data_IF_624146578508
#
_entry.id   IF_624146578508
#
_cell.length_a   1.000
_cell.length_b   1.000
_cell.length_c   1.000
_cell.angle_alpha   90.00
_cell.angle_beta   90.00
_cell.angle_gamma   90.00
#
_symmetry.space_group_name_H-M   'P 1'
#
loop_
_entity.id
_entity.type
_entity.pdbx_description
1 polymer ?
#
# COMPACT_ATOMS: atom_id res chain seq x y z
N UNK A 1 -28.76 -25.05 66.41
CA UNK A 1 -27.64 -24.66 67.19
C UNK A 1 -26.45 -24.75 66.04
N UNK A 2 -25.67 -23.49 65.31
CA UNK A 2 -25.30 -22.16 66.28
C UNK A 2 -24.84 -21.65 65.34
N UNK A 3 -25.22 -20.42 64.29
CA UNK A 3 -25.00 -19.28 65.12
C UNK A 3 -23.40 -18.95 64.58
N UNK A 4 -23.46 -17.55 63.93
CA UNK A 4 -23.12 -16.32 64.18
C UNK A 4 -21.09 -16.46 63.57
N UNK A 5 -20.85 -15.52 63.24
CA UNK A 5 -20.72 -13.98 62.85
C UNK A 5 -19.61 -13.50 62.07
N UNK A 6 -19.34 -12.47 61.70
CA UNK A 6 -18.54 -11.03 61.49
C UNK A 6 -17.08 -11.37 60.60
N UNK A 7 -16.21 -11.10 59.73
CA UNK A 7 -15.43 -10.48 59.33
C UNK A 7 -15.60 -9.88 58.22
N UNK A 8 -16.56 -8.58 57.81
CA UNK A 8 -16.06 -7.37 57.34
C UNK A 8 -14.60 -7.06 57.81
N UNK A 9 -13.73 -7.30 56.79
CA UNK A 9 -12.47 -6.61 56.87
C UNK A 9 -11.82 -6.34 55.52
N UNK A 10 -11.59 -5.15 55.30
CA UNK A 10 -10.73 -4.52 54.26
C UNK A 10 -10.83 -4.61 52.76
N UNK A 11 -12.69 -3.98 52.59
CA UNK A 11 -12.07 -3.48 51.03
C UNK A 11 -11.24 -2.31 51.21
N UNK A 12 -10.13 -2.31 50.46
CA UNK A 12 -9.04 -1.12 50.25
C UNK A 12 -9.51 -0.06 49.97
N UNK A 13 -9.45 0.84 50.57
CA UNK A 13 -10.47 2.35 50.63
C UNK A 13 -10.47 2.67 49.08
N UNK A 14 -11.15 2.78 48.42
CA UNK A 14 -11.20 3.93 47.16
C UNK A 14 -10.94 5.42 47.15
N UNK A 15 -9.90 5.30 47.60
CA UNK A 15 -9.26 6.94 47.28
C UNK A 15 -10.29 7.41 46.47
N UNK A 16 -11.08 8.37 46.65
CA UNK A 16 -11.59 9.52 46.42
C UNK A 16 -10.93 10.25 45.08
N UNK A 17 -10.79 9.79 43.93
CA UNK A 17 -9.64 10.62 42.93
C UNK A 17 -10.30 11.45 42.52
N UNK A 18 -9.56 12.74 43.40
CA UNK A 18 -9.52 13.79 43.09
C UNK A 18 -9.57 14.45 41.40
N UNK A 19 -10.77 14.61 41.44
CA UNK A 19 -11.46 15.24 40.57
C UNK A 19 -10.47 16.28 39.63
N UNK A 20 -10.02 15.89 38.32
CA UNK A 20 -9.21 17.02 38.03
C UNK A 20 -9.61 17.95 37.61
N UNK A 21 -9.42 19.17 38.60
CA UNK A 21 -9.86 20.50 38.17
C UNK A 21 -9.67 21.44 37.20
N UNK A 22 -11.32 21.79 36.93
CA UNK A 22 -11.90 22.19 35.59
C UNK A 22 -10.70 23.10 34.58
N UNK A 23 -9.88 23.64 35.12
CA UNK A 23 -8.84 24.31 34.68
C UNK A 23 -7.40 23.50 33.86
N UNK A 24 -7.29 22.45 34.37
CA UNK A 24 -6.68 21.43 33.29
C UNK A 24 -6.76 20.83 32.31
N UNK A 25 -8.52 20.97 32.07
CA UNK A 25 -9.34 20.67 30.58
C UNK A 25 -9.64 21.99 30.19
N UNK A 26 -9.86 23.12 30.79
CA UNK A 26 -9.54 24.58 29.93
C UNK A 26 -8.38 24.87 29.04
N UNK A 27 -7.31 24.88 29.96
CA UNK A 27 -6.07 24.83 29.58
C UNK A 27 -6.04 24.63 28.10
N UNK A 28 -5.81 23.08 27.37
CA UNK A 28 -5.66 22.17 26.47
C UNK A 28 -6.94 23.21 25.37
N UNK A 29 -7.59 23.67 25.37
CA UNK A 29 -8.84 23.80 24.58
C UNK A 29 -8.25 25.55 23.87
N UNK A 30 -7.80 26.08 25.03
CA UNK A 30 -7.39 27.65 24.78
C UNK A 30 -6.20 27.79 24.35
N UNK A 31 -5.24 26.63 24.24
CA UNK A 31 -3.95 26.53 23.57
C UNK A 31 -4.39 25.88 22.09
N UNK A 32 -5.27 25.06 21.98
CA UNK A 32 -5.25 24.30 20.57
C UNK A 32 -6.34 25.56 19.90
N UNK A 33 -7.39 26.49 20.48
CA UNK A 33 -8.04 27.57 20.09
C UNK A 33 -6.72 28.38 19.50
N UNK A 34 -6.08 28.94 19.92
CA UNK A 34 -4.92 29.70 19.54
C UNK A 34 -4.21 29.19 18.36
N UNK A 35 -3.38 28.45 18.75
CA UNK A 35 -2.82 27.58 17.37
C UNK A 35 -3.86 27.83 16.41
N UNK A 36 -4.93 26.93 15.90
CA UNK A 36 -5.94 27.16 15.20
C UNK A 36 -6.03 28.64 14.99
N UNK A 37 -5.71 29.44 15.35
CA UNK A 37 -6.58 31.47 14.19
C UNK A 37 -4.60 31.33 14.58
N UNK A 38 -4.10 31.15 14.86
CA UNK A 38 -2.77 31.18 14.14
C UNK A 38 -2.29 30.94 13.04
N UNK A 39 -3.05 29.25 12.60
CA UNK A 39 -2.79 28.90 11.34
C UNK A 39 -4.08 29.41 10.57
N UNK A 40 -5.16 29.43 10.37
CA UNK A 40 -6.25 30.12 10.16
C UNK A 40 -5.68 31.73 9.41
N UNK A 41 -5.03 32.32 10.35
CA UNK A 41 -4.83 33.71 9.80
C UNK A 41 -3.57 33.66 8.67
N UNK A 42 -2.27 32.63 9.10
CA UNK A 42 -1.36 32.89 8.39
C UNK A 42 -1.70 32.07 6.72
N UNK A 43 -2.64 30.90 6.44
CA UNK A 43 -3.46 30.61 5.38
C UNK A 43 -4.10 31.82 4.66
N UNK A 44 -5.18 32.26 5.54
CA UNK A 44 -5.65 33.45 4.83
C UNK A 44 -5.25 34.60 4.49
N UNK A 45 -3.78 34.94 4.95
CA UNK A 45 -2.74 35.73 4.55
C UNK A 45 -2.03 35.46 3.17
N UNK A 46 -1.91 34.04 3.32
CA UNK A 46 -1.15 33.86 1.96
C UNK A 46 -1.80 33.27 0.86
N UNK A 47 -2.95 32.65 0.86
CA UNK A 47 -3.93 31.86 -0.08
C UNK A 47 -5.43 32.23 0.01
N UNK A 48 -5.38 33.23 0.34
CA UNK A 48 -6.82 34.11 0.93
C UNK A 48 -7.98 33.14 1.91
N UNK A 49 -9.05 34.13 2.36
CA UNK A 49 -9.85 33.82 3.12
C UNK A 49 -11.02 32.49 2.50
N UNK A 50 -11.16 31.93 1.37
CA UNK A 50 -11.82 31.10 1.07
C UNK A 50 -10.77 29.47 1.73
N UNK A 51 -10.35 29.73 1.25
CA UNK A 51 -8.92 28.72 1.01
C UNK A 51 -8.93 28.42 2.88
N UNK A 52 -8.73 29.46 3.94
CA UNK A 52 -8.65 29.08 5.49
C UNK A 52 -10.03 28.84 5.57
N UNK A 53 -10.96 28.89 5.35
CA UNK A 53 -12.59 28.77 5.86
C UNK A 53 -12.58 27.54 5.25
N UNK A 54 -12.06 26.83 4.01
CA UNK A 54 -12.06 25.42 3.93
C UNK A 54 -11.75 24.81 4.68
N UNK A 55 -10.04 25.01 4.97
CA UNK A 55 -9.32 24.13 5.87
C UNK A 55 -10.26 24.19 7.23
N UNK A 56 -10.37 25.18 8.07
CA UNK A 56 -10.88 25.31 8.67
C UNK A 56 -12.05 24.15 9.46
N UNK A 57 -12.76 24.01 8.31
CA UNK A 57 -14.12 23.22 8.17
C UNK A 57 -13.49 21.64 7.39
N UNK A 58 -12.47 21.34 6.79
CA UNK A 58 -12.04 20.22 6.55
C UNK A 58 -10.72 19.88 7.50
N UNK A 59 -9.80 20.34 8.01
CA UNK A 59 -9.03 19.66 8.78
C UNK A 59 -9.68 18.88 10.08
N UNK A 60 -10.21 19.26 10.88
CA UNK A 60 -11.02 18.66 11.98
C UNK A 60 -11.60 17.59 11.13
N UNK A 61 -12.51 17.41 10.17
CA UNK A 61 -12.99 16.06 9.76
C UNK A 61 -11.95 15.15 9.30
N UNK A 62 -11.60 15.81 8.74
CA UNK A 62 -9.98 14.71 8.39
C UNK A 62 -9.32 14.00 9.17
N UNK A 63 -8.64 14.92 10.43
CA UNK A 63 -8.03 14.86 11.40
C UNK A 63 -8.87 13.48 12.39
N UNK A 64 -10.19 13.50 12.93
CA UNK A 64 -10.95 12.77 13.23
C UNK A 64 -11.49 11.62 12.91
N UNK A 65 -11.16 11.66 11.45
CA UNK A 65 -11.50 10.61 10.34
C UNK A 65 -10.22 9.72 10.41
N UNK A 66 -8.72 10.34 10.65
CA UNK A 66 -7.71 9.85 10.50
C UNK A 66 -7.30 9.32 11.90
N UNK A 67 -7.87 9.68 13.30
CA UNK A 67 -7.66 8.75 14.47
C UNK A 67 -8.54 7.61 14.43
N UNK A 68 -9.59 7.76 13.62
CA UNK A 68 -10.85 6.82 13.97
C UNK A 68 -10.01 5.62 12.89
N UNK A 69 -9.91 5.82 11.97
CA UNK A 69 -9.11 5.17 10.57
C UNK A 69 -8.51 4.28 11.48
N UNK A 70 -7.22 5.21 11.93
CA UNK A 70 -5.79 4.62 12.35
C UNK A 70 -5.96 3.64 13.62
N UNK A 71 -7.18 4.23 14.67
CA UNK A 71 -7.24 3.12 15.66
C UNK A 71 -7.91 1.66 14.89
N UNK A 72 -9.08 1.84 13.87
CA UNK A 72 -9.36 0.81 12.92
C UNK A 72 -8.56 -0.09 12.79
N UNK A 73 -7.45 0.25 11.80
CA UNK A 73 -6.55 0.07 11.27
C UNK A 73 -5.41 -0.63 12.22
N UNK A 74 -4.89 -0.67 13.24
CA UNK A 74 -4.44 -0.90 14.32
C UNK A 74 -5.19 -2.14 14.91
N UNK A 75 -6.25 -2.11 14.88
CA UNK A 75 -7.40 -3.26 15.46
C UNK A 75 -7.45 -4.31 13.77
N UNK A 76 -7.62 -4.17 12.77
CA UNK A 76 -7.18 -4.56 11.46
C UNK A 76 -6.41 -5.70 11.97
N UNK A 77 -4.85 -4.92 12.32
CA UNK A 77 -3.55 -5.34 12.32
C UNK A 77 -3.29 -6.29 13.30
N UNK A 78 -3.89 -6.22 14.37
CA UNK A 78 -3.85 -6.86 15.73
C UNK A 78 -4.51 -8.18 15.02
N UNK A 79 -6.09 -8.37 15.11
CA UNK A 79 -7.07 -9.37 13.84
C UNK A 79 -5.72 -10.07 12.96
N UNK A 80 -5.42 -9.61 12.36
CA UNK A 80 -4.40 -10.43 10.81
C UNK A 80 -3.33 -10.89 11.66
N UNK A 81 -2.41 -10.21 12.80
CA UNK A 81 -1.72 -10.81 13.49
C UNK A 81 -1.67 -12.16 14.47
N UNK A 82 -3.13 -12.00 14.99
CA UNK A 82 -3.59 -13.19 15.86
C UNK A 82 -3.76 -14.67 14.49
N UNK A 83 -3.53 -13.98 13.25
CA UNK A 83 -4.22 -15.16 12.69
C UNK A 83 -2.69 -15.76 11.32
N UNK A 84 -1.43 -14.98 11.71
CA UNK A 84 -0.20 -15.68 10.91
C UNK A 84 0.15 -16.58 10.92
N UNK A 85 0.18 -17.31 9.75
CA UNK A 85 0.72 -18.47 9.43
C UNK A 85 1.87 -18.57 9.13
N UNK A 86 2.57 -19.52 9.03
CA UNK A 86 4.07 -19.58 8.52
C UNK A 86 4.03 -18.99 7.22
N UNK A 87 3.25 -18.99 6.19
CA UNK A 87 3.32 -18.49 4.83
C UNK A 87 3.45 -16.68 4.93
N UNK A 88 2.77 -15.90 5.63
CA UNK A 88 2.72 -15.02 5.85
C UNK A 88 4.03 -14.65 6.25
N UNK A 89 4.58 -14.94 7.09
CA UNK A 89 6.28 -14.58 7.65
C UNK A 89 6.74 -14.64 6.03
N UNK A 90 6.86 -16.15 5.41
CA UNK A 90 7.57 -16.31 4.00
C UNK A 90 7.41 -14.86 3.10
N UNK A 91 6.11 -14.82 2.61
CA UNK A 91 5.87 -13.83 2.39
C UNK A 91 6.13 -12.66 2.31
N UNK A 92 5.89 -12.29 3.61
CA UNK A 92 6.67 -10.89 3.94
C UNK A 92 8.40 -10.69 3.95
N UNK A 93 8.75 -12.05 3.84
CA UNK A 93 10.02 -11.77 3.85
C UNK A 93 10.60 -11.68 2.32
N UNK A 94 9.95 -12.37 1.44
CA UNK A 94 10.09 -12.28 0.28
C UNK A 94 9.50 -10.86 -0.58
N UNK A 95 8.58 -10.16 0.44
CA UNK A 95 8.26 -8.47 -0.15
C UNK A 95 9.42 -7.63 0.82
N UNK A 96 9.94 -8.04 1.93
CA UNK A 96 11.33 -7.46 2.29
C UNK A 96 12.26 -7.38 1.38
N UNK A 97 12.74 -8.70 0.95
CA UNK A 97 13.93 -8.68 -0.18
C UNK A 97 13.81 -7.71 -1.25
N UNK A 98 12.28 -7.81 -2.01
CA UNK A 98 12.72 -7.01 -3.19
C UNK A 98 12.22 -5.58 -3.06
N UNK A 99 12.74 -5.36 -1.63
CA UNK A 99 12.48 -4.16 -1.23
C UNK A 99 13.85 -3.36 -1.93
N UNK A 100 14.59 -2.21 -2.47
CA UNK A 100 15.71 -1.23 -3.02
C UNK A 100 16.00 -0.35 -1.65
N UNK A 101 16.86 -0.58 -1.28
CA UNK A 101 17.25 0.95 -0.34
C UNK A 101 18.62 1.39 -1.14
N UNK A 102 18.88 0.53 -2.08
CA UNK A 102 19.91 1.72 -2.83
C UNK A 102 19.93 1.03 -4.17
N UNK A 103 19.96 2.11 -4.97
CA UNK A 103 20.23 2.58 -6.79
C UNK A 103 21.63 2.27 -6.80
N UNK A 104 22.30 1.26 -8.09
CA UNK A 104 23.57 0.73 -8.14
C UNK A 104 23.38 1.12 -9.65
N UNK A 105 24.22 1.67 -10.61
CA UNK A 105 24.82 1.34 -11.62
C UNK A 105 25.77 0.76 -12.09
N UNK A 106 25.85 -0.13 -13.18
CA UNK A 106 26.07 -1.26 -14.25
C UNK A 106 27.57 -1.10 -13.16
N UNK A 107 28.37 -0.07 -13.54
CA UNK A 107 29.82 -0.20 -13.36
C UNK A 107 29.95 -0.72 -11.56
N UNK A 108 29.12 0.08 -10.84
CA UNK A 108 29.19 -0.38 -9.28
C UNK A 108 28.53 -1.88 -9.39
N UNK A 109 27.65 -2.65 -9.62
CA UNK A 109 27.50 -3.53 -9.61
C UNK A 109 28.71 -4.56 -9.80
N UNK A 110 29.61 -4.50 -10.79
CA UNK A 110 30.69 -4.86 -11.50
C UNK A 110 31.97 -4.99 -10.50
N UNK A 111 31.76 -3.68 -10.01
CA UNK A 111 33.29 -3.67 -9.22
C UNK A 111 32.99 -4.02 -7.46
N UNK A 112 31.48 -3.96 -6.88
CA UNK A 112 30.99 -4.17 -5.97
C UNK A 112 29.83 -5.67 -5.97
N UNK A 113 30.22 -6.54 -6.00
CA UNK A 113 28.86 -7.53 -6.39
C UNK A 113 28.16 -7.58 -5.26
N UNK A 114 28.37 -7.77 -4.21
CA UNK A 114 27.96 -8.17 -2.75
C UNK A 114 28.33 -7.08 -1.66
N UNK A 115 27.22 -6.21 -1.46
CA UNK A 115 27.48 -5.35 -0.16
C UNK A 115 26.31 -5.62 0.73
N UNK A 116 26.20 -4.52 1.86
CA UNK A 116 25.36 -5.00 2.84
C UNK A 116 23.81 -5.08 2.70
N UNK A 117 23.71 -4.27 1.66
CA UNK A 117 22.02 -4.87 1.37
C UNK A 117 22.07 -5.74 0.27
N UNK A 118 22.86 -6.24 -0.82
CA UNK A 118 22.31 -7.35 -1.52
C UNK A 118 22.65 -8.65 -0.06
N UNK A 119 23.57 -8.80 0.71
CA UNK A 119 23.64 -9.68 2.20
C UNK A 119 21.79 -9.43 2.48
N UNK A 120 21.77 -8.44 2.64
CA UNK A 120 20.20 -8.42 3.52
C UNK A 120 19.23 -9.03 2.58
N UNK A 121 19.08 -8.70 1.57
CA UNK A 121 17.94 -9.35 0.39
C UNK A 121 18.38 -10.56 0.09
N UNK A 122 19.92 -11.92 -0.05
CA UNK A 122 20.20 -13.26 -0.10
C UNK A 122 19.77 -13.68 1.57
N UNK A 123 20.30 -13.17 2.05
CA UNK A 123 19.54 -13.44 3.87
C UNK A 123 18.34 -13.97 3.71
N UNK A 124 17.26 -13.27 3.25
CA UNK A 124 15.91 -12.90 3.09
C UNK A 124 15.25 -14.16 2.55
N UNK A 125 16.02 -14.43 1.58
CA UNK A 125 15.98 -15.21 0.17
C UNK A 125 16.33 -16.64 0.67
N UNK A 126 17.42 -16.60 1.14
CA UNK A 126 18.05 -17.75 1.62
C UNK A 126 17.19 -18.74 2.69
N UNK A 127 16.87 -17.65 3.82
CA UNK A 127 15.52 -18.32 5.02
C UNK A 127 14.50 -18.76 4.32
N UNK A 128 13.83 -18.01 3.11
CA UNK A 128 12.71 -18.84 2.53
C UNK A 128 12.81 -19.92 1.65
N UNK A 129 13.59 -20.22 1.18
CA UNK A 129 14.35 -21.06 0.26
C UNK A 129 14.67 -22.10 1.19
N UNK A 130 15.58 -22.03 2.33
CA UNK A 130 15.07 -23.28 3.42
C UNK A 130 13.79 -23.33 4.19
N UNK A 131 13.27 -22.90 4.60
CA UNK A 131 12.04 -22.96 4.51
C UNK A 131 11.17 -24.21 3.64
N UNK A 132 10.98 -23.41 2.60
CA UNK A 132 10.77 -24.45 1.48
C UNK A 132 10.86 -25.68 1.17
N UNK A 133 12.66 -25.47 1.14
CA UNK A 133 13.29 -27.41 0.92
C UNK A 133 12.89 -27.68 1.60
N UNK A 134 12.59 -27.46 3.54
CA UNK A 134 12.32 -28.25 4.85
C UNK A 134 11.21 -28.83 4.71
N UNK A 135 10.32 -27.84 4.12
CA UNK A 135 8.90 -28.39 3.83
C UNK A 135 8.60 -29.65 3.10
N UNK A 136 9.25 -29.38 2.06
CA UNK A 136 9.10 -30.33 1.14
C UNK A 136 10.09 -32.16 1.07
N UNK A 137 11.22 -31.30 1.70
CA UNK A 137 11.56 -32.90 2.33
C UNK A 137 10.84 -33.85 3.52
N UNK A 138 10.21 -33.11 4.45
CA UNK A 138 8.95 -33.25 5.28
C UNK A 138 7.95 -33.30 5.01
N UNK A 139 7.75 -33.62 3.64
CA UNK A 139 6.41 -33.73 2.74
C UNK A 139 5.54 -32.82 3.52
N UNK A 140 5.20 -31.74 3.72
CA UNK A 140 4.48 -31.10 4.34
C UNK A 140 2.93 -30.67 3.37
N UNK A 141 3.92 -30.23 2.38
CA UNK A 141 3.25 -29.45 1.09
C UNK A 141 4.03 -29.75 -0.18
N UNK A 142 2.48 -30.45 -0.93
CA UNK A 142 3.17 -30.68 -2.64
C UNK A 142 3.35 -29.64 -3.18
N UNK A 143 4.28 -28.79 -2.98
CA UNK A 143 4.21 -27.60 -3.57
C UNK A 143 4.64 -27.41 -5.04
N UNK A 144 5.74 -28.15 -4.95
CA UNK A 144 7.20 -28.41 -6.34
C UNK A 144 6.09 -28.77 -7.44
N UNK A 145 5.19 -29.87 -7.38
CA UNK A 145 3.59 -29.88 -8.25
C UNK A 145 2.74 -29.01 -8.57
N UNK A 146 2.98 -28.13 -7.71
CA UNK A 146 1.91 -27.36 -7.75
C UNK A 146 2.43 -25.91 -8.88
N UNK A 147 3.72 -26.35 -9.02
CA UNK A 147 4.38 -24.98 -9.53
C UNK A 147 4.21 -24.83 -10.81
N UNK A 148 3.55 -26.09 -11.39
CA UNK A 148 3.66 -26.56 -12.89
C UNK A 148 2.24 -26.24 -13.42
N UNK A 149 1.50 -25.90 -12.54
CA UNK A 149 -0.27 -25.91 -13.17
C UNK A 149 -0.61 -24.55 -13.18
N UNK A 150 -2.00 -24.43 -14.15
CA UNK A 150 -2.33 -23.50 -14.32
C UNK A 150 -1.91 -21.93 -14.28
N UNK A 151 -1.97 -20.61 -13.90
CA UNK A 151 -1.27 -19.52 -13.68
C UNK A 151 0.35 -19.08 -13.46
N UNK A 152 0.33 -20.26 -12.52
CA UNK A 152 1.37 -20.54 -11.72
C UNK A 152 2.60 -20.99 -12.58
N UNK A 153 1.75 -21.87 -13.28
CA UNK A 153 2.93 -22.75 -14.33
C UNK A 153 3.38 -21.88 -15.57
N UNK A 154 2.73 -20.80 -15.95
CA UNK A 154 3.21 -19.89 -16.74
C UNK A 154 3.89 -19.22 -16.48
N UNK A 155 3.68 -18.87 -15.01
CA UNK A 155 5.24 -17.93 -14.30
C UNK A 155 6.31 -18.58 -13.92
N UNK A 156 5.65 -19.55 -13.83
CA UNK A 156 7.55 -21.22 -13.88
C UNK A 156 8.23 -21.02 -15.22
N UNK A 157 7.03 -21.03 -16.27
CA UNK A 157 7.53 -21.68 -17.50
C UNK A 157 8.41 -20.25 -18.04
N UNK A 158 7.94 -19.15 -17.51
CA UNK A 158 8.79 -17.44 -17.78
C UNK A 158 10.16 -17.86 -17.59
N UNK A 159 9.98 -18.19 -15.84
CA UNK A 159 11.41 -18.11 -15.14
C UNK A 159 12.34 -19.07 -15.36
N UNK A 160 11.59 -20.21 -15.77
CA UNK A 160 12.43 -21.33 -16.35
C UNK A 160 13.11 -20.82 -17.83
N UNK A 161 12.48 -20.02 -18.74
CA UNK A 161 13.01 -19.41 -19.86
C UNK A 161 14.07 -18.35 -19.49
N UNK A 162 13.98 -17.31 -18.59
CA UNK A 162 15.02 -16.49 -17.77
C UNK A 162 16.10 -16.99 -17.78
N UNK A 163 15.96 -18.26 -16.95
CA UNK A 163 17.30 -18.69 -16.66
C UNK A 163 17.89 -19.75 -17.60
N UNK A 164 17.34 -20.06 -18.82
CA UNK A 164 18.04 -20.60 -19.62
C UNK A 164 18.97 -19.25 -20.68
N UNK A 165 18.10 -18.34 -20.68
CA UNK A 165 18.73 -17.14 -21.08
C UNK A 165 20.31 -16.67 -20.27
N UNK A 166 20.27 -17.20 -19.21
CA UNK A 166 21.62 -16.93 -18.73
C UNK A 166 23.07 -17.64 -19.69
N UNK A 167 22.94 -18.67 -20.48
CA UNK A 167 23.52 -19.10 -22.14
C UNK A 167 23.90 -18.22 -22.11
N UNK A 168 23.29 -17.08 -23.02
CA UNK A 168 23.77 -16.02 -24.02
C UNK A 168 23.59 -14.34 -23.22
N UNK A 169 23.75 -14.74 -21.65
CA UNK A 169 23.37 -13.08 -21.24
C UNK A 169 24.55 -12.68 -21.41
N UNK A 170 24.54 -11.26 -21.55
CA UNK A 170 26.12 -10.43 -21.05
C UNK A 170 26.70 -10.44 -20.02
N UNK A 171 25.48 -10.59 -19.20
CA UNK A 171 25.95 -10.95 -17.40
C UNK A 171 25.81 -12.29 -16.71
N UNK A 172 25.81 -12.99 -17.23
CA UNK A 172 25.32 -14.47 -17.04
C UNK A 172 25.20 -14.71 -15.09
N UNK A 173 26.44 -14.19 -14.61
CA UNK A 173 26.08 -14.04 -12.97
C UNK A 173 24.68 -13.53 -12.66
N UNK A 174 24.63 -12.00 -12.97
CA UNK A 174 23.49 -11.74 -12.45
C UNK A 174 21.98 -11.93 -13.08
N UNK A 175 22.49 -12.32 -14.02
CA UNK A 175 20.84 -13.25 -14.60
C UNK A 175 19.96 -14.06 -14.29
N UNK A 176 21.67 -15.37 -13.92
CA UNK A 176 21.07 -16.61 -12.92
C UNK A 176 20.54 -16.38 -11.54
N UNK A 177 21.03 -15.09 -10.98
CA UNK A 177 20.84 -14.65 -9.81
C UNK A 177 19.27 -13.88 -10.05
N UNK A 178 18.90 -13.26 -10.87
CA UNK A 178 17.69 -12.99 -10.68
C UNK A 178 16.45 -14.02 -11.65
N UNK A 179 16.54 -15.09 -12.27
CA UNK A 179 15.88 -15.90 -12.42
C UNK A 179 15.58 -16.95 -11.61
N UNK A 180 16.61 -17.04 -10.51
CA UNK A 180 17.04 -17.93 -9.64
C UNK A 180 15.55 -17.10 -7.95
N UNK A 181 15.95 -16.09 -8.08
CA UNK A 181 15.05 -14.94 -7.85
C UNK A 181 13.69 -14.91 -7.69
N UNK A 182 13.60 -14.84 -9.03
CA UNK A 182 12.30 -14.84 -9.56
C UNK A 182 11.10 -16.51 -9.26
N UNK A 183 11.95 -17.67 -9.86
CA UNK A 183 11.84 -18.59 -9.32
C UNK A 183 11.56 -19.39 -7.97
N UNK A 184 12.32 -18.45 -7.05
CA UNK A 184 11.35 -18.75 -6.27
C UNK A 184 9.83 -17.69 -5.21
N UNK A 185 9.96 -16.68 -5.87
CA UNK A 185 9.07 -15.88 -5.50
C UNK A 185 7.93 -16.90 -5.87
N UNK A 186 7.61 -17.35 -7.38
CA UNK A 186 6.96 -18.56 -8.50
C UNK A 186 6.79 -19.52 -7.22
N UNK A 187 7.64 -20.48 -6.50
CA UNK A 187 7.59 -21.45 -5.42
C UNK A 187 7.20 -21.12 -4.59
N UNK A 188 7.64 -20.38 -3.53
CA UNK A 188 6.69 -19.55 -2.77
C UNK A 188 4.88 -19.10 -3.04
N UNK A 189 5.00 -18.92 -3.86
CA UNK A 189 3.45 -18.60 -4.43
C UNK A 189 2.44 -19.99 -4.65
N UNK A 190 3.43 -20.72 -5.32
CA UNK A 190 2.93 -22.25 -5.42
C UNK A 190 2.82 -22.69 -4.21
N UNK A 191 3.88 -22.62 -3.27
CA UNK A 191 3.57 -23.51 -1.72
C UNK A 191 2.30 -22.72 -1.00
N UNK A 192 2.07 -21.78 -1.15
CA UNK A 192 1.11 -20.78 -0.33
C UNK A 192 -0.63 -21.19 -1.30
N UNK A 193 -0.93 -21.24 -2.65
CA UNK A 193 -1.68 -21.52 -3.31
C UNK A 193 -1.54 -22.99 -2.64
N UNK A 194 -0.97 -24.13 -3.15
CA UNK A 194 -1.21 -25.59 -2.35
C UNK A 194 -1.91 -25.88 -1.06
N UNK A 195 -1.68 -24.95 -0.15
CA UNK A 195 -2.48 -24.35 1.09
C UNK A 195 -3.51 -24.15 1.64
N UNK A 196 -3.89 -23.01 0.44
CA UNK A 196 -5.31 -22.34 0.47
C UNK A 196 -6.36 -23.47 0.00
N UNK A 197 -7.24 -23.60 1.37
CA UNK A 197 -8.41 -24.49 1.48
C UNK A 197 -9.63 -24.23 1.01
N UNK A 198 -9.68 -22.98 1.43
CA UNK A 198 -10.51 -22.36 1.52
C UNK A 198 -10.70 -20.86 1.26
N UNK A 199 -11.98 -20.39 0.59
CA UNK A 199 -12.05 -18.71 0.38
C UNK A 199 -11.64 -17.68 1.32
N UNK A 200 -11.66 -17.98 3.05
CA UNK A 200 -11.28 -16.89 3.65
C UNK A 200 -9.70 -17.33 3.41
N UNK A 201 -8.86 -18.16 3.44
CA UNK A 201 -7.50 -18.55 3.34
C UNK A 201 -6.90 -17.30 2.32
N UNK A 202 -7.98 -17.48 1.09
CA UNK A 202 -7.45 -16.58 -0.21
C UNK A 202 -7.77 -15.30 0.30
N UNK A 203 -8.62 -14.65 0.92
CA UNK A 203 -9.17 -13.46 1.64
C UNK A 203 -7.87 -13.03 2.28
N UNK A 204 -7.20 -13.79 3.55
CA UNK A 204 -6.63 -13.37 4.35
C UNK A 204 -4.87 -12.95 3.63
N UNK A 205 -4.82 -13.91 1.96
CA UNK A 205 -3.48 -13.84 1.30
C UNK A 205 -3.64 -12.59 1.01
N UNK A 206 -4.68 -12.16 0.26
CA UNK A 206 -4.86 -11.18 -0.23
C UNK A 206 -4.86 -9.51 0.52
N UNK A 207 -5.50 -9.79 1.52
CA UNK A 207 -5.76 -9.05 2.78
C UNK A 207 -4.10 -8.65 3.26
N UNK A 208 -3.42 -9.61 3.46
CA UNK A 208 -1.99 -9.80 3.82
C UNK A 208 -1.03 -8.68 2.95
N UNK A 209 -1.23 -9.24 1.58
CA UNK A 209 -0.39 -8.39 0.47
C UNK A 209 -0.72 -7.39 0.05
N UNK A 210 -2.02 -6.79 0.19
CA UNK A 210 -2.57 -5.71 0.51
C UNK A 210 -2.18 -4.54 1.15
N UNK A 211 -2.13 -4.91 2.61
CA UNK A 211 -1.49 -4.44 3.89
C UNK A 211 0.07 -4.90 3.64
N UNK A 212 0.82 -4.83 2.85
CA UNK A 212 1.99 -4.91 2.78
C UNK A 212 2.24 -3.81 1.74
N UNK A 213 1.34 -3.73 0.79
CA UNK A 213 1.36 -2.18 -0.14
C UNK A 213 1.00 -0.86 0.39
N UNK A 214 0.20 -1.35 1.42
CA UNK A 214 -0.54 -0.12 2.38
C UNK A 214 1.03 0.54 3.06
N UNK A 215 1.06 -0.17 3.85
CA UNK A 215 3.00 0.33 4.73
C UNK A 215 3.90 0.52 3.55
N UNK A 216 4.42 0.00 2.55
CA UNK A 216 4.89 0.95 1.86
C UNK A 216 4.63 1.78 1.37
N UNK A 217 3.20 2.32 0.61
CA UNK A 217 3.09 3.43 0.00
C UNK A 217 3.05 4.87 1.82
N UNK A 218 2.81 4.26 2.64
CA UNK A 218 3.15 5.11 4.01
C UNK A 218 4.31 5.42 4.21
N UNK A 219 5.28 4.60 4.07
CA UNK A 219 6.45 4.77 3.80
C UNK A 219 7.24 5.70 2.65
N UNK A 220 6.58 5.78 1.73
CA UNK A 220 6.64 6.76 0.59
C UNK A 220 6.00 7.99 1.03
N UNK A 221 5.23 8.42 1.17
CA UNK A 221 5.05 9.33 2.07
C UNK A 221 5.30 9.89 3.38
N UNK A 222 6.02 8.83 4.70
CA UNK A 222 7.28 9.29 5.68
C UNK A 222 8.20 10.33 4.63
N UNK A 223 9.02 9.25 3.20
CA UNK A 223 9.58 10.23 2.61
C UNK A 223 9.36 11.93 2.28
N UNK A 224 8.01 11.87 1.82
CA UNK A 224 7.51 13.15 1.71
C UNK A 224 7.88 14.45 2.69
N UNK A 225 7.89 13.81 4.17
CA UNK A 225 8.05 14.20 5.13
C UNK A 225 9.51 14.91 5.77
N UNK A 226 10.15 13.37 5.42
CA UNK A 226 11.39 13.59 5.66
C UNK A 226 12.61 14.06 4.68
N UNK A 227 12.40 13.52 3.52
CA UNK A 227 12.81 14.16 2.42
C UNK A 227 12.34 14.72 1.11
N UNK A 228 11.25 15.81 1.30
CA UNK A 228 10.77 16.58 0.47
C UNK A 228 10.96 16.40 -0.93
N UNK A 229 12.64 16.92 -0.85
CA UNK A 229 13.25 17.59 -2.20
C UNK A 229 13.52 16.16 -2.94
N UNK A 230 13.83 14.85 -2.19
CA UNK A 230 13.60 13.57 -2.89
C UNK A 230 12.73 12.43 -3.39
N UNK A 231 11.77 12.98 -2.33
CA UNK A 231 10.35 11.75 -2.85
C UNK A 231 9.42 12.83 -3.51
N UNK A 232 9.54 13.92 -3.71
CA UNK A 232 8.48 15.09 -4.57
C UNK A 232 9.79 15.72 -5.48
N UNK A 233 10.47 15.07 -6.43
CA UNK A 233 11.69 15.50 -6.84
C UNK A 233 10.99 16.39 -7.86
N UNK A 234 11.53 17.36 -8.26
CA UNK A 234 11.03 18.77 -9.21
C UNK A 234 12.00 18.50 -10.06
N UNK A 235 12.13 18.06 -11.27
CA UNK A 235 12.50 18.09 -12.36
C UNK A 235 14.25 17.12 -12.39
N UNK A 236 14.21 15.69 -12.91
CA UNK A 236 15.19 15.39 -14.19
C UNK A 236 14.96 16.51 -14.64
N UNK A 237 16.05 17.91 -15.19
CA UNK A 237 16.48 17.95 -16.34
C UNK A 237 16.11 17.21 -18.23
N UNK A 238 14.95 17.27 -18.65
CA UNK A 238 14.82 16.52 -19.86
C UNK A 238 13.53 15.40 -20.03
N UNK A 239 13.16 15.53 -19.12
CA UNK A 239 12.03 14.54 -19.36
C UNK A 239 10.72 14.96 -18.59
N UNK A 240 9.77 15.40 -20.27
CA UNK A 240 9.07 16.39 -20.36
C UNK A 240 7.97 15.90 -18.79
N UNK A 241 7.23 17.10 -18.25
CA UNK A 241 6.67 17.31 -16.73
C UNK A 241 4.85 16.94 -17.01
N UNK A 242 4.81 16.20 -16.26
CA UNK A 242 3.31 16.09 -16.03
C UNK A 242 2.62 17.23 -15.45
N UNK A 243 1.24 17.08 -15.56
CA UNK A 243 0.41 18.86 -15.22
C UNK A 243 0.99 18.81 -13.61
N UNK A 244 1.20 18.64 -12.99
CA UNK A 244 1.33 19.01 -11.34
C UNK A 244 2.65 19.56 -11.17
N UNK A 245 3.81 19.45 -12.38
CA UNK A 245 5.00 19.74 -11.85
C UNK A 245 6.02 18.86 -11.09
N UNK A 246 5.44 17.95 -10.43
CA UNK A 246 6.20 16.98 -9.45
C UNK A 246 5.91 15.76 -9.54
N UNK A 247 6.31 14.78 -9.27
CA UNK A 247 5.72 13.65 -9.28
C UNK A 247 6.14 12.60 -8.02
N UNK A 248 5.20 11.98 -7.46
CA UNK A 248 5.64 11.36 -6.23
C UNK A 248 6.74 9.65 -6.26
N UNK A 249 7.54 9.72 -5.48
CA UNK A 249 8.26 8.48 -5.69
C UNK A 249 8.87 8.25 -3.98
N UNK A 250 8.96 6.71 -3.57
CA UNK A 250 9.51 6.27 -2.79
C UNK A 250 11.21 7.16 -2.56
N UNK A 251 11.70 7.27 -1.58
CA UNK A 251 13.20 7.40 -1.43
C UNK A 251 13.96 6.11 -0.44
N UNK A 252 13.18 5.70 0.83
CA UNK A 252 13.35 4.57 1.55
C UNK A 252 12.72 3.43 1.77
N UNK A 253 12.39 2.77 1.48
CA UNK A 253 13.22 2.04 0.23
C UNK A 253 12.10 2.91 -1.02
N UNK A 254 13.65 2.80 -2.11
CA UNK A 254 13.32 3.46 -3.41
C UNK A 254 12.26 2.70 -4.31
N UNK A 255 11.30 3.37 -4.84
CA UNK A 255 10.19 2.62 -5.47
C UNK A 255 9.62 3.84 -6.37
N UNK A 256 9.63 3.53 -7.50
CA UNK A 256 9.28 4.59 -8.92
C UNK A 256 8.08 4.97 -9.04
N UNK A 257 7.79 5.98 -9.03
CA UNK A 257 6.44 6.34 -9.23
C UNK A 257 5.81 5.60 -10.32
N UNK A 258 6.31 5.30 -11.24
CA UNK A 258 5.55 4.23 -11.60
C UNK A 258 4.82 2.94 -11.03
N UNK A 259 5.46 2.61 -10.02
CA UNK A 259 5.01 1.32 -8.87
C UNK A 259 4.55 2.02 -7.62
N UNK A 260 4.65 3.53 -7.15
CA UNK A 260 3.95 3.78 -6.38
C UNK A 260 2.22 4.21 -7.39
N UNK A 261 2.63 4.32 -7.72
CA UNK A 261 0.95 4.63 -8.77
C UNK A 261 0.11 3.62 -8.89
N UNK A 262 0.86 2.42 -9.18
CA UNK A 262 -0.08 0.65 -9.74
C UNK A 262 -0.25 -0.01 -8.01
N UNK A 263 0.58 0.43 -7.08
CA UNK A 263 0.15 0.17 -5.53
C UNK A 263 -1.32 1.24 -5.17
N UNK A 264 -1.09 2.04 -5.77
CA UNK A 264 -2.59 2.94 -5.04
C UNK A 264 -3.51 2.78 -6.06
N UNK A 265 -3.51 2.45 -7.31
CA UNK A 265 -4.74 2.18 -8.38
C UNK A 265 -5.10 0.63 -7.57
N UNK A 266 -4.51 -0.09 -6.78
CA UNK A 266 -4.66 -1.31 -6.69
C UNK A 266 -5.54 -1.50 -5.61
N UNK A 267 -4.94 -0.37 -4.32
CA UNK A 267 -5.82 -0.15 -3.13
C UNK A 267 -6.68 0.57 -2.99
N UNK A 268 -6.78 1.46 -4.07
CA UNK A 268 -8.60 2.22 -4.44
C UNK A 268 -9.04 1.47 -5.16
N UNK A 269 -9.12 0.36 -6.14
CA UNK A 269 -9.88 -0.69 -6.58
C UNK A 269 -10.94 -1.34 -5.35
N UNK A 270 -9.37 -1.97 -4.50
CA UNK A 270 -9.83 -2.69 -2.82
C UNK A 270 -10.84 -1.73 -2.28
N UNK A 271 -10.26 -0.64 -1.91
CA UNK A 271 -11.52 0.21 -1.31
C UNK A 271 -12.52 0.71 -1.61
N UNK A 272 -12.51 0.63 -3.26
CA UNK A 272 -14.47 0.52 -4.03
C UNK A 272 -14.98 -0.71 -3.55
N UNK A 273 -14.22 -1.78 -3.99
CA UNK A 273 -14.76 -3.20 -3.78
C UNK A 273 -15.43 -3.45 -2.31
N UNK A 274 -15.04 -3.17 -1.21
CA UNK A 274 -15.26 -2.86 0.01
C UNK A 274 -16.14 -1.92 0.16
N UNK A 275 -16.33 -0.75 -0.06
CA UNK A 275 -17.28 0.16 0.37
C UNK A 275 -18.93 0.19 -1.00
N UNK A 276 -18.49 -0.98 -1.95
CA UNK A 276 -19.55 -1.06 -2.68
C UNK A 276 -20.04 -2.72 -3.01
N UNK A 277 -19.68 -3.10 -1.63
CA UNK A 277 -20.19 -4.69 -1.37
C UNK A 277 -21.30 -5.06 -2.38
N UNK A 278 -21.11 -6.72 -3.09
CA UNK A 278 -22.13 -7.32 -3.23
C UNK A 278 -22.88 -7.92 -2.27
N UNK A 279 -22.23 -8.50 -1.36
CA UNK A 279 -23.33 -8.60 -0.05
C UNK A 279 -23.60 -7.94 0.86
N UNK A 280 -24.50 -7.41 1.26
CA UNK A 280 -25.24 -6.91 2.15
C UNK A 280 -24.78 -6.59 3.43
N UNK A 281 -23.30 -7.09 3.76
CA UNK A 281 -22.85 -6.81 5.19
C UNK A 281 -22.27 -5.76 4.78
N UNK A 282 -22.72 -4.96 5.75
CA UNK A 282 -22.39 -3.56 6.32
C UNK A 282 -20.28 -3.53 7.22
N UNK A 283 -19.92 -3.56 5.62
CA UNK A 283 -18.32 -2.95 6.03
C UNK A 283 -17.93 -1.88 6.64
N UNK A 284 -17.19 -1.57 7.33
CA UNK A 284 -16.73 -0.51 7.75
C UNK A 284 -16.10 0.76 7.24
N UNK A 285 -17.06 1.19 6.66
CA UNK A 285 -16.74 2.30 5.40
C UNK A 285 -15.97 3.43 5.70
N UNK A 286 -15.84 4.01 7.31
CA UNK A 286 -14.84 5.11 7.20
C UNK A 286 -13.37 4.93 6.87
N UNK A 287 -12.68 3.83 7.23
CA UNK A 287 -11.62 3.26 7.19
C UNK A 287 -11.11 3.02 5.29
N UNK A 288 -12.14 2.21 4.70
CA UNK A 288 -12.05 2.48 3.47
C UNK A 288 -12.60 3.69 2.20
N UNK A 289 -13.17 4.71 2.98
CA UNK A 289 -13.24 5.86 2.41
C UNK A 289 -12.01 6.51 2.67
N UNK A 290 -11.38 6.23 3.72
CA UNK A 290 -10.01 7.12 3.60
C UNK A 290 -9.17 6.50 3.17
N UNK A 291 -8.83 5.20 2.76
CA UNK A 291 -7.86 4.37 1.83
C UNK A 291 -8.02 4.93 0.90
N UNK A 292 -9.15 4.57 0.02
CA UNK A 292 -9.88 5.03 -1.16
C UNK A 292 -9.15 7.12 -1.73
N UNK A 293 -9.75 7.71 -0.28
CA UNK A 293 -9.02 9.02 -0.67
C UNK A 293 -7.32 9.52 -1.23
N UNK A 294 -6.60 8.54 0.43
CA UNK A 294 -5.21 8.70 0.42
C UNK A 294 -4.91 8.06 -0.80
N UNK A 295 -5.20 6.45 -1.70
CA UNK A 295 -5.00 5.79 -2.31
C UNK A 295 -4.81 7.25 -4.18
N UNK A 296 -6.13 7.45 -4.10
CA UNK A 296 -6.58 8.11 -5.12
C UNK A 296 -5.44 9.46 -5.11
N UNK A 297 -5.37 10.14 -3.98
CA UNK A 297 -4.32 11.23 -4.03
C UNK A 297 -3.07 10.52 -4.58
N UNK A 298 -2.72 9.45 -3.82
CA UNK A 298 -1.39 9.32 -3.67
C UNK A 298 -0.82 8.70 -5.97
N UNK A 299 -2.10 7.78 -6.66
CA UNK A 299 -1.85 7.99 -7.55
C UNK A 299 -1.83 8.82 -8.76
N UNK A 300 -2.57 10.01 -8.13
CA UNK A 300 -2.40 11.56 -8.72
C UNK A 300 -1.22 11.69 -8.73
N UNK A 301 -0.41 11.89 -8.07
CA UNK A 301 0.48 12.90 -7.42
C UNK A 301 1.89 11.87 -8.28
N UNK A 302 1.60 10.49 -8.33
CA UNK A 302 2.79 9.88 -8.72
C UNK A 302 2.68 10.12 -10.66
N UNK A 303 1.74 10.35 -11.16
CA UNK A 303 1.63 10.79 -12.46
C UNK A 303 1.45 9.36 -12.96
N UNK A 304 1.37 8.31 -12.91
CA UNK A 304 1.37 7.16 -13.72
C UNK A 304 0.16 6.58 -14.96
N UNK A 305 0.54 7.05 -15.56
CA UNK A 305 -0.66 6.76 -17.18
C UNK A 305 -0.75 5.25 -17.02
N UNK A 306 0.01 4.56 -16.96
CA UNK A 306 -0.68 2.66 -16.98
C UNK A 306 -0.97 2.58 -15.57
N UNK A 307 -0.96 3.09 -14.52
CA UNK A 307 -1.92 3.05 -13.14
C UNK A 307 -3.08 3.74 -13.64
N UNK A 308 -3.47 4.82 -13.91
CA UNK A 308 -4.27 5.46 -13.78
C UNK A 308 -5.62 4.62 -14.71
N UNK A 309 -4.53 3.94 -16.12
CA UNK A 309 -5.77 3.19 -16.79
C UNK A 309 -6.22 1.81 -16.63
N UNK A 310 -5.14 1.17 -15.86
CA UNK A 310 -5.46 0.12 -15.04
C UNK A 310 -6.60 0.36 -13.79
N UNK A 311 -6.62 1.59 -12.86
CA UNK A 311 -7.82 1.94 -12.22
C UNK A 311 -8.60 1.97 -12.90
N UNK A 312 -8.92 3.05 -13.90
CA UNK A 312 -10.41 3.23 -14.93
C UNK A 312 -10.41 1.72 -15.41
N UNK A 313 -9.61 0.67 -15.50
CA UNK A 313 -10.11 -0.81 -16.31
C UNK A 313 -10.84 -1.42 -15.11
N UNK A 314 -10.10 -1.44 -14.05
CA UNK A 314 -10.86 -2.46 -13.17
C UNK A 314 -11.82 -2.00 -12.34
N UNK A 315 -11.97 0.10 -12.76
CA UNK A 315 -13.18 0.50 -11.96
C UNK A 315 -14.48 -0.40 -12.69
N UNK A 316 -14.12 -0.17 -14.21
CA UNK A 316 -15.02 -0.65 -14.98
C UNK A 316 -15.46 -2.11 -14.89
N UNK A 317 -14.81 -3.30 -14.67
CA UNK A 317 -14.80 -4.47 -14.67
C UNK A 317 -15.51 -4.56 -13.29
N UNK A 318 -15.27 -3.62 -11.78
CA UNK A 318 -15.87 -4.06 -10.89
C UNK A 318 -17.45 -3.63 -11.24
N UNK A 319 -18.19 -2.64 -11.78
CA UNK A 319 -19.06 -1.86 -11.95
C UNK A 319 -19.82 -2.85 -12.87
N UNK A 320 -19.24 -3.71 -13.93
CA UNK A 320 -19.57 -4.78 -14.75
C UNK A 320 -20.21 -6.01 -13.80
N UNK A 321 -19.21 -6.63 -12.85
CA UNK A 321 -19.82 -7.78 -12.57
C UNK A 321 -20.82 -7.54 -11.08
N UNK A 322 -20.88 -6.10 -10.67
CA UNK A 322 -21.53 -5.61 -9.59
C UNK A 322 -23.02 -5.06 -10.13
N UNK A 323 -23.29 -5.91 -11.66
CA UNK A 323 -24.58 -5.66 -11.88
C UNK A 323 -24.87 -4.31 -12.14
N UNK A 324 -24.07 -3.33 -12.09
CA UNK A 324 -24.66 -2.05 -12.14
C UNK A 324 -24.85 -1.47 -12.97
N UNK A 325 -24.62 -2.23 -14.52
CA UNK A 325 -24.79 -1.48 -15.56
C UNK A 325 -25.05 -0.15 -15.90
N UNK A 326 -26.36 -0.23 -15.39
CA UNK A 326 -26.45 1.40 -15.83
C UNK A 326 -24.98 2.54 -15.09
N UNK A 327 -24.55 2.51 -14.00
CA UNK A 327 -23.38 3.43 -13.52
C UNK A 327 -22.04 2.91 -14.83
N UNK A 328 -21.86 2.09 -14.95
CA UNK A 328 -21.20 1.96 -16.10
C UNK A 328 -20.66 2.26 -17.53
N UNK A 329 -22.33 2.05 -17.93
CA UNK A 329 -22.95 2.80 -19.37
C UNK A 329 -22.65 4.07 -18.76
N UNK A 330 -23.31 5.05 -17.80
CA UNK A 330 -22.97 6.14 -17.57
C UNK A 330 -21.99 6.45 -17.29
N UNK A 331 -20.63 6.15 -16.82
CA UNK A 331 -19.26 6.12 -16.63
C UNK A 331 -18.71 6.01 -18.40
N UNK A 332 -19.00 5.12 -18.76
CA UNK A 332 -17.88 5.34 -20.49
C UNK A 332 -18.45 5.42 -21.43
N UNK A 333 -19.91 6.11 -21.66
CA UNK A 333 -20.91 6.63 -22.36
C UNK A 333 -20.44 8.56 -22.04
N UNK A 334 -21.28 8.73 -20.87
CA UNK A 334 -21.57 10.11 -20.38
C UNK A 334 -20.07 10.98 -20.31
N UNK A 335 -19.59 10.31 -18.88
CA UNK A 335 -18.48 10.74 -18.30
C UNK A 335 -17.28 10.74 -18.87
N UNK A 336 -16.84 9.92 -20.01
CA UNK A 336 -15.80 9.85 -20.89
C UNK A 336 -15.97 10.26 -21.78
N UNK A 337 -16.67 10.80 -22.73
CA UNK A 337 -17.01 11.45 -23.74
C UNK A 337 -16.78 13.12 -23.19
N UNK A 338 -17.58 12.92 -22.14
CA UNK A 338 -17.65 14.86 -21.66
C UNK A 338 -15.56 15.32 -21.07
N UNK A 339 -15.24 14.04 -20.36
CA UNK A 339 -13.69 14.20 -19.99
C UNK A 339 -12.95 14.86 -21.33
N UNK A 340 -13.06 13.80 -22.37
CA UNK A 340 -12.33 14.07 -23.88
C UNK A 340 -13.04 15.16 -24.15
N UNK A 341 -13.91 15.50 -24.23
CA UNK A 341 -14.53 16.98 -25.15
C UNK A 341 -14.47 18.34 -24.04
N UNK A 342 -14.03 18.33 -22.98
CA UNK A 342 -13.73 18.88 -21.92
C UNK A 342 -12.35 19.75 -21.82
N UNK A 343 -12.10 21.10 -21.25
CA UNK A 343 -10.31 21.55 -21.48
C UNK A 343 -9.84 20.53 -20.55
N UNK A 344 -10.14 19.13 -19.25
CA UNK A 344 -9.47 18.03 -18.94
C UNK A 344 -9.12 17.30 -20.14
N UNK A 345 -10.22 17.05 -21.61
CA UNK A 345 -9.25 16.33 -22.06
C UNK A 345 -8.48 16.60 -22.88
N UNK A 346 -7.98 18.13 -23.29
CA UNK A 346 -6.63 18.41 -23.55
C UNK A 346 -5.48 18.83 -22.72
N UNK A 347 -5.99 18.60 -21.30
CA UNK A 347 -5.12 18.29 -20.31
C UNK A 347 -4.67 16.51 -20.37
N UNK A 348 -5.35 15.52 -20.43
CA UNK A 348 -5.50 14.35 -20.55
C UNK A 348 -4.71 14.36 -22.17
N UNK A 349 -4.51 14.83 -22.94
CA UNK A 349 -4.25 14.46 -24.05
C UNK A 349 -2.88 14.69 -24.19
N UNK A 350 -2.14 16.11 -23.91
CA UNK A 350 -0.83 16.47 -23.37
C UNK A 350 -0.30 15.49 -22.42
N UNK A 351 -0.79 14.67 -21.19
CA UNK A 351 -0.94 14.05 -20.46
C UNK A 351 0.14 12.61 -21.25
N UNK A 352 -1.26 12.63 -22.12
CA UNK A 352 -1.09 11.16 -22.72
C UNK A 352 0.03 11.19 -23.77
N UNK A 353 0.69 12.25 -24.62
CA UNK A 353 1.22 12.89 -25.49
C UNK A 353 2.69 12.90 -25.12
N UNK A 354 2.80 13.22 -23.74
CA UNK A 354 4.46 13.55 -22.80
C UNK A 354 5.13 12.28 -23.23
N UNK A 355 6.41 12.63 -23.91
CA UNK A 355 7.39 11.89 -23.97
C UNK A 355 7.46 11.31 -25.91
N UNK A 356 6.39 12.02 -26.42
CA UNK A 356 6.57 11.82 -27.77
C UNK A 356 6.95 13.21 -28.59
N UNK A 357 7.06 14.28 -27.85
CA UNK A 357 7.46 15.21 -28.98
C UNK A 357 9.38 15.63 -28.55
N UNK A 358 9.85 14.62 -28.58
CA UNK A 358 11.42 14.84 -28.75
C UNK A 358 11.99 14.17 -29.86
#
# INVERSE_FOLDING_TARGET
MLARSLSDWDKPGRRAASQPGVIWIAAPFVILGFLAVLVITSLAIRHGLAVAILALLAVPVLLISLVVGLRRAVGFLRTLAAHLRWWHVLWMLIFASALVFRVRGVNEIQESPIDAWALYRIGLEAIVTLALLTRLALRRTEWFGSMFRGFIGVLAAFGLIELASTIWSVFPAWTLYKSCEYLLDVALLAAIVATLKSVEDCRHFFNWTWTLYGLLLISVWLGVLLWPQQALYPNGKNVGVGILGVRLAGVLPAVSSNDVGTFAAILALIALCRLLPLDRNKSDRTWYILLLTAAMATMVLSQTRSAIAGFLLGLFLLLLFSKRLGLSAFLTFVVAPILVASSVGGLIWSFLERGQDV
#
